data_IF_460500438399
#
_entry.id   IF_460500438399
#
_cell.length_a   1.000
_cell.length_b   1.000
_cell.length_c   1.000
_cell.angle_alpha   90.00
_cell.angle_beta   90.00
_cell.angle_gamma   90.00
#
_symmetry.space_group_name_H-M   'P 1'
#
loop_
_entity.id
_entity.type
_entity.pdbx_description
1 polymer ?
#
# COMPACT_ATOMS: atom_id res chain seq x y z
N UNK A 1 32.82 26.40 -51.36
CA UNK A 1 32.74 26.02 -49.68
C UNK A 1 30.98 24.99 -49.86
N UNK A 2 31.79 23.80 -49.88
CA UNK A 2 29.95 22.63 -49.87
C UNK A 2 30.00 22.31 -48.08
N UNK A 3 29.54 22.74 -47.30
CA UNK A 3 29.22 22.15 -46.04
C UNK A 3 28.55 20.93 -45.79
N UNK A 4 28.57 19.81 -45.72
CA UNK A 4 28.28 18.29 -45.37
C UNK A 4 27.79 18.33 -44.02
N UNK A 5 26.34 18.65 -43.67
CA UNK A 5 25.31 18.68 -42.74
C UNK A 5 25.39 17.00 -42.17
N UNK A 6 25.99 16.65 -41.46
CA UNK A 6 26.63 15.57 -40.74
C UNK A 6 25.32 15.06 -39.39
N UNK A 7 24.45 14.63 -40.06
CA UNK A 7 23.20 14.25 -39.38
C UNK A 7 23.44 12.74 -38.27
N UNK A 8 23.67 13.64 -37.01
CA UNK A 8 23.60 12.44 -36.02
C UNK A 8 22.40 11.93 -35.76
N UNK A 9 21.91 10.85 -35.78
CA UNK A 9 20.85 9.86 -35.11
C UNK A 9 21.29 9.50 -34.20
N UNK A 10 20.80 9.98 -33.19
CA UNK A 10 20.85 9.65 -31.56
C UNK A 10 19.85 8.74 -31.55
N UNK A 11 20.04 7.38 -31.64
CA UNK A 11 18.76 6.36 -31.22
C UNK A 11 18.88 6.48 -29.21
N UNK A 12 17.68 6.52 -28.86
CA UNK A 12 18.14 6.83 -27.58
C UNK A 12 17.18 5.34 -27.32
N UNK A 13 18.14 4.79 -27.20
CA UNK A 13 17.21 3.21 -26.56
C UNK A 13 16.71 3.22 -24.97
N UNK A 14 15.56 3.55 -25.03
CA UNK A 14 15.15 3.45 -23.50
C UNK A 14 15.45 1.89 -22.85
N UNK A 15 16.13 2.24 -22.07
CA UNK A 15 16.23 0.85 -21.43
C UNK A 15 15.36 0.73 -20.30
N UNK A 16 13.82 -0.11 -20.47
CA UNK A 16 12.71 -0.84 -19.52
C UNK A 16 13.75 -1.28 -18.59
N UNK A 17 14.27 -0.30 -17.49
CA UNK A 17 14.05 -1.22 -16.41
C UNK A 17 13.10 -2.01 -15.91
N UNK A 18 13.20 -3.24 -15.93
CA UNK A 18 11.61 -3.85 -15.59
C UNK A 18 12.52 -4.80 -13.82
N UNK A 19 11.59 -3.27 -13.35
CA UNK A 19 11.33 -3.73 -11.91
C UNK A 19 11.38 -5.01 -11.55
N UNK A 20 11.62 -5.96 -11.21
CA UNK A 20 11.31 -6.85 -10.65
C UNK A 20 10.73 -6.81 -9.26
N UNK A 21 9.39 -6.43 -9.07
CA UNK A 21 9.17 -6.65 -7.60
C UNK A 21 9.70 -7.67 -6.66
N UNK A 22 10.18 -7.10 -5.70
CA UNK A 22 10.75 -8.07 -4.62
C UNK A 22 9.18 -9.13 -4.13
N UNK A 23 9.45 -10.33 -4.15
CA UNK A 23 8.02 -10.75 -3.55
C UNK A 23 8.43 -11.22 -1.94
N UNK A 24 7.82 -10.16 -1.22
CA UNK A 24 7.66 -10.09 -0.13
C UNK A 24 6.80 -10.96 0.17
N UNK A 25 7.45 -11.47 2.08
CA UNK A 25 6.28 -12.16 3.05
C UNK A 25 4.92 -11.65 3.29
N UNK A 26 3.49 -11.51 3.38
CA UNK A 26 2.65 -10.65 3.89
C UNK A 26 3.33 -10.03 5.30
N UNK A 27 4.10 -11.39 6.22
CA UNK A 27 4.59 -10.26 7.25
C UNK A 27 5.32 -9.65 7.07
N UNK A 28 6.28 -9.51 5.97
CA UNK A 28 7.21 -8.62 5.98
C UNK A 28 6.37 -6.92 5.11
N UNK A 29 5.12 -7.60 4.40
CA UNK A 29 4.22 -5.79 4.09
C UNK A 29 3.53 -5.55 5.25
N UNK A 30 2.80 -6.37 5.79
CA UNK A 30 2.25 -5.77 7.20
C UNK A 30 3.42 -5.05 7.97
N UNK A 31 4.40 -5.66 8.32
CA UNK A 31 4.79 -4.57 9.21
C UNK A 31 5.73 -2.99 8.43
N UNK A 32 5.66 -3.28 7.13
CA UNK A 32 6.33 -2.10 6.71
C UNK A 32 5.04 -1.13 6.57
N UNK A 33 3.83 -1.88 6.28
CA UNK A 33 2.03 -0.64 6.89
C UNK A 33 2.57 -0.12 7.78
N UNK A 34 2.60 -1.50 9.33
CA UNK A 34 2.60 -0.62 10.22
C UNK A 34 3.20 0.70 10.52
N UNK A 35 4.69 0.54 10.16
CA UNK A 35 5.24 1.86 10.05
C UNK A 35 5.26 3.12 9.15
N UNK A 36 5.00 2.65 8.27
CA UNK A 36 4.47 3.93 7.34
C UNK A 36 2.79 4.25 8.18
N UNK A 37 1.86 3.52 8.62
CA UNK A 37 0.98 3.94 9.26
C UNK A 37 1.27 4.54 10.67
N UNK A 38 2.10 4.20 10.94
CA UNK A 38 2.93 5.06 12.77
C UNK A 38 3.53 6.69 12.54
N UNK A 39 4.03 6.60 11.04
CA UNK A 39 4.89 8.00 10.95
C UNK A 39 3.41 8.95 10.36
N UNK A 40 2.85 8.30 9.45
CA UNK A 40 1.28 9.24 9.27
C UNK A 40 0.68 9.84 10.01
N UNK A 41 0.57 8.74 11.11
CA UNK A 41 -0.08 8.96 12.36
C UNK A 41 0.67 10.32 13.11
N UNK A 42 1.82 10.30 13.38
CA UNK A 42 2.76 11.27 14.12
C UNK A 42 2.95 12.15 13.67
N UNK A 43 2.58 12.64 12.30
CA UNK A 43 2.65 14.08 11.46
C UNK A 43 0.98 14.06 10.61
N UNK A 44 0.64 13.40 10.94
CA UNK A 44 -0.87 13.76 10.28
C UNK A 44 -1.45 15.58 10.54
N UNK A 45 -0.97 15.86 11.50
CA UNK A 45 -1.63 17.41 11.76
C UNK A 45 -0.67 18.26 11.57
N UNK A 46 0.54 17.80 10.55
CA UNK A 46 1.17 18.82 9.85
C UNK A 46 1.06 19.01 8.83
N UNK A 47 0.84 19.54 8.10
CA UNK A 47 0.32 20.16 6.80
C UNK A 47 1.95 20.45 5.97
N UNK A 48 2.91 20.75 6.38
CA UNK A 48 3.73 20.93 5.40
C UNK A 48 4.52 19.24 5.12
N UNK A 49 4.16 18.14 6.08
CA UNK A 49 4.26 16.62 5.72
C UNK A 49 2.79 16.38 4.83
N UNK A 50 2.44 16.72 4.53
CA UNK A 50 1.02 16.07 3.36
C UNK A 50 1.41 15.06 2.24
N UNK A 51 2.89 15.93 1.64
CA UNK A 51 2.95 15.46 0.42
C UNK A 51 3.85 14.42 0.58
N UNK A 52 4.70 14.26 1.82
CA UNK A 52 4.92 12.67 2.11
C UNK A 52 4.23 11.51 2.88
N UNK A 53 3.23 11.97 3.51
CA UNK A 53 1.94 11.69 4.22
C UNK A 53 0.97 10.81 2.99
N UNK A 54 1.13 11.63 1.72
CA UNK A 54 0.24 10.91 0.45
C UNK A 54 1.20 9.54 -0.15
N UNK A 55 2.31 10.46 -0.18
CA UNK A 55 3.02 9.20 -0.28
C UNK A 55 3.19 7.79 0.16
N UNK A 56 3.47 8.27 1.81
CA UNK A 56 3.42 6.92 2.58
C UNK A 56 1.73 6.26 2.45
N UNK A 57 0.81 6.83 2.13
CA UNK A 57 -0.49 6.33 2.01
C UNK A 57 -0.61 5.48 0.61
N UNK A 58 -0.20 6.20 -0.61
CA UNK A 58 -0.11 5.41 -1.54
C UNK A 58 0.56 4.06 -1.46
N UNK A 59 2.12 4.13 -0.59
CA UNK A 59 2.58 2.88 -0.55
C UNK A 59 1.83 1.92 0.19
N UNK A 60 1.07 2.31 1.78
CA UNK A 60 0.02 1.25 2.37
C UNK A 60 -0.89 0.54 1.13
N UNK A 61 -1.23 1.58 0.44
CA UNK A 61 -2.07 0.91 -0.47
C UNK A 61 -0.94 -0.07 -1.49
N UNK A 62 -0.48 0.08 -2.21
CA UNK A 62 -0.08 -0.69 -2.95
C UNK A 62 0.58 -1.95 -2.16
N UNK A 63 1.14 -1.83 -0.93
CA UNK A 63 1.24 -3.06 -0.19
C UNK A 63 -0.12 -3.96 -0.01
N UNK A 64 -1.10 -3.19 0.63
CA UNK A 64 -2.41 -3.98 0.68
C UNK A 64 -3.13 -4.76 -0.98
N UNK A 65 -2.72 -3.91 -2.02
CA UNK A 65 -3.35 -4.46 -3.40
C UNK A 65 -2.63 -5.85 -3.57
N UNK A 66 -1.19 -5.76 -3.28
CA UNK A 66 -0.23 -6.99 -3.08
C UNK A 66 -0.48 -7.86 -2.39
N UNK A 67 -1.24 -7.70 -1.32
CA UNK A 67 -1.55 -8.47 -0.36
C UNK A 67 -3.15 -9.23 -0.61
N UNK A 68 -3.50 -8.97 -1.74
CA UNK A 68 -5.12 -9.66 -1.86
C UNK A 68 -4.91 -10.63 -2.42
N UNK A 69 -3.41 -11.08 -3.17
CA UNK A 69 -3.38 -12.19 -4.06
C UNK A 69 -2.29 -12.98 -3.14
N UNK A 70 -2.42 -13.08 -1.74
CA UNK A 70 -1.84 -13.97 -0.74
C UNK A 70 -2.71 -14.31 0.56
N UNK A 71 -2.48 -15.26 1.21
CA UNK A 71 -3.10 -15.65 1.89
C UNK A 71 -2.39 -16.44 3.26
N UNK A 72 -2.58 -15.84 4.46
CA UNK A 72 -2.23 -16.31 5.84
C UNK A 72 -2.04 -17.87 5.85
N UNK A 73 -0.76 -18.46 6.56
CA UNK A 73 -1.05 -19.59 6.16
C UNK A 73 -2.01 -19.98 7.05
N UNK A 74 -2.70 -19.78 8.35
CA UNK A 74 -3.15 -19.96 9.47
C UNK A 74 -4.32 -20.40 8.76
N UNK A 75 -4.84 -20.18 7.57
CA UNK A 75 -6.28 -20.21 6.73
C UNK A 75 -5.98 -21.60 6.36
N UNK A 76 -5.31 -21.95 6.28
CA UNK A 76 -4.72 -23.79 5.84
C UNK A 76 -5.28 -24.68 6.70
N UNK A 77 -5.32 -24.37 8.02
CA UNK A 77 -5.58 -24.64 9.54
C UNK A 77 -6.61 -24.62 9.26
N UNK A 78 -7.96 -24.12 8.93
CA UNK A 78 -9.33 -23.69 8.87
C UNK A 78 -9.95 -25.28 8.32
N UNK A 79 -11.05 -26.08 8.95
CA UNK A 79 -11.65 -26.68 8.18
C UNK A 79 -11.79 -26.78 6.53
N UNK A 80 -11.78 -27.60 6.13
CA UNK A 80 -11.34 -27.79 4.10
C UNK A 80 -12.82 -26.86 4.03
N UNK A 81 -13.99 -27.33 4.13
CA UNK A 81 -15.68 -26.20 4.22
C UNK A 81 -15.64 -24.85 4.26
N UNK A 82 -14.99 -24.54 5.26
CA UNK A 82 -14.99 -23.25 5.96
C UNK A 82 -13.48 -21.98 5.12
N UNK A 83 -12.45 -22.89 4.82
CA UNK A 83 -11.42 -21.97 4.26
C UNK A 83 -11.82 -21.11 3.17
N UNK A 84 -12.77 -21.29 2.45
CA UNK A 84 -13.22 -20.31 1.33
C UNK A 84 -13.70 -19.10 1.97
N UNK A 85 -14.87 -19.48 2.97
CA UNK A 85 -15.56 -18.36 3.27
C UNK A 85 -14.58 -17.49 4.13
N UNK A 86 -13.17 -18.28 4.84
CA UNK A 86 -12.52 -16.98 5.28
C UNK A 86 -11.33 -16.72 4.61
N UNK A 87 -11.03 -16.86 3.74
CA UNK A 87 -10.37 -16.34 2.51
C UNK A 87 -11.20 -15.08 1.72
N UNK A 88 -12.84 -15.43 1.60
CA UNK A 88 -13.03 -14.00 1.64
C UNK A 88 -13.35 -12.54 2.22
N UNK A 89 -13.60 -13.31 3.82
CA UNK A 89 -12.95 -12.27 5.21
C UNK A 89 -11.87 -11.73 4.97
N UNK A 90 -10.88 -12.82 5.24
CA UNK A 90 -9.56 -11.80 4.84
C UNK A 90 -9.42 -10.99 3.51
N UNK A 91 -9.61 -11.09 2.30
CA UNK A 91 -10.11 -10.79 1.26
C UNK A 91 -10.78 -9.34 1.60
N UNK A 92 -11.57 -9.14 2.24
CA UNK A 92 -12.68 -7.91 2.43
C UNK A 92 -12.07 -7.30 3.48
N UNK A 93 -11.63 -7.41 4.65
CA UNK A 93 -9.90 -7.11 5.70
C UNK A 93 -9.21 -6.40 4.99
N UNK A 94 -8.88 -6.68 3.79
CA UNK A 94 -7.26 -6.09 2.73
C UNK A 94 -7.78 -5.20 2.05
N UNK A 95 -9.27 -5.33 1.47
CA UNK A 95 -10.04 -4.33 0.60
C UNK A 95 -9.97 -3.20 1.11
N UNK A 96 -10.80 -3.45 2.67
CA UNK A 96 -11.06 -2.55 3.52
C UNK A 96 -10.08 -1.71 3.65
N UNK A 97 -8.98 -1.88 4.24
CA UNK A 97 -7.64 -1.22 4.36
C UNK A 97 -7.17 -0.71 3.18
N UNK A 98 -7.15 -1.16 1.94
CA UNK A 98 -7.10 -0.60 0.75
C UNK A 98 -7.86 0.85 0.56
N UNK A 99 -9.18 0.67 0.98
CA UNK A 99 -10.28 1.79 0.42
C UNK A 99 -9.25 3.16 1.06
N UNK A 100 -9.21 2.70 2.75
CA UNK A 100 -8.66 3.95 3.70
C UNK A 100 -7.83 4.22 2.85
N UNK A 101 -6.57 3.65 3.13
CA UNK A 101 -5.15 4.05 2.38
C UNK A 101 -5.16 4.91 0.94
N UNK A 102 -6.03 4.49 0.32
CA UNK A 102 -6.66 5.70 -1.14
C UNK A 102 -7.26 6.87 -0.48
N UNK A 103 -8.25 6.53 0.32
CA UNK A 103 -9.18 7.84 1.10
C UNK A 103 -8.20 8.60 1.67
N UNK A 104 -7.02 8.36 2.63
CA UNK A 104 -5.91 9.14 3.34
C UNK A 104 -5.30 9.57 2.48
N UNK A 105 -4.62 8.94 1.19
CA UNK A 105 -3.60 9.61 -0.01
C UNK A 105 -4.64 10.97 -0.50
N UNK A 106 -6.13 10.73 -0.59
CA UNK A 106 -6.86 11.71 -1.54
C UNK A 106 -6.87 13.02 -0.44
N UNK A 107 -7.17 12.96 0.83
CA UNK A 107 -7.32 13.60 1.75
C UNK A 107 -6.05 14.59 2.44
N UNK A 108 -4.60 14.03 1.92
CA UNK A 108 -3.62 14.49 2.18
C UNK A 108 -3.30 15.32 0.68
N UNK A 109 -3.75 14.91 -0.56
CA UNK A 109 -3.67 15.50 -1.91
C UNK A 109 -4.23 17.12 -1.86
N UNK A 110 -5.48 17.19 -0.89
CA UNK A 110 -6.36 18.41 -0.64
C UNK A 110 -6.12 18.51 0.35
N UNK A 111 -4.90 18.51 1.23
CA UNK A 111 -4.86 19.34 2.47
C UNK A 111 -5.85 19.30 3.91
N UNK A 112 -6.65 17.24 3.19
CA UNK A 112 -7.78 17.44 4.57
C UNK A 112 -7.06 16.79 5.57
N UNK A 113 -6.53 17.58 6.09
CA UNK A 113 -5.81 17.01 7.38
C UNK A 113 -6.69 16.30 8.92
N UNK A 114 -7.90 17.15 8.83
CA UNK A 114 -9.01 16.12 9.39
C UNK A 114 -9.43 14.63 9.42
N UNK A 115 -10.07 14.88 8.08
CA UNK A 115 -9.86 13.44 7.46
C UNK A 115 -9.14 12.30 7.60
N UNK A 116 -7.93 12.86 6.87
CA UNK A 116 -6.49 11.90 6.90
C UNK A 116 -6.34 11.31 8.34
N UNK A 117 -6.77 11.96 9.32
CA UNK A 117 -6.29 11.71 10.84
C UNK A 117 -7.60 10.48 11.46
N UNK A 118 -9.05 11.33 11.00
CA UNK A 118 -9.53 10.20 11.18
C UNK A 118 -9.69 8.60 10.17
N UNK A 119 -9.23 8.59 9.04
CA UNK A 119 -8.84 7.62 8.42
C UNK A 119 -7.67 6.69 9.04
N UNK A 120 -6.75 7.34 9.35
CA UNK A 120 -5.24 6.96 10.01
C UNK A 120 -6.09 6.14 11.24
N UNK A 121 -7.18 6.41 11.97
CA UNK A 121 -7.36 5.75 13.28
C UNK A 121 -8.03 4.69 12.97
N UNK A 122 -8.99 4.83 12.14
CA UNK A 122 -9.76 3.71 11.09
C UNK A 122 -8.94 2.48 11.00
N UNK A 123 -7.64 2.96 10.26
CA UNK A 123 -6.74 1.49 9.54
C UNK A 123 -6.33 0.78 10.81
N UNK A 124 -6.06 1.57 12.30
CA UNK A 124 -5.32 1.07 13.24
C UNK A 124 -6.19 0.07 13.84
N UNK A 125 -7.99 0.76 13.63
CA UNK A 125 -8.41 -0.19 14.36
C UNK A 125 -9.05 -1.76 13.57
N UNK A 126 -9.22 -1.19 12.30
CA UNK A 126 -9.13 -2.34 11.24
C UNK A 126 -7.73 -3.09 11.40
N UNK A 127 -6.80 -2.86 11.83
CA UNK A 127 -5.92 -4.05 12.44
C UNK A 127 -6.16 -4.60 13.21
N UNK A 128 -5.95 -3.87 14.24
CA UNK A 128 -6.39 -4.77 15.90
C UNK A 128 -7.65 -5.75 15.52
N UNK A 129 -8.65 -5.48 14.71
CA UNK A 129 -10.08 -6.23 14.75
C UNK A 129 -9.36 -7.50 13.59
N UNK A 130 -8.54 -7.48 12.82
CA UNK A 130 -7.87 -7.76 11.41
C UNK A 130 -6.85 -9.45 12.52
N UNK A 131 -6.13 -8.45 13.17
CA UNK A 131 -4.68 -9.24 14.03
C UNK A 131 -5.52 -10.37 14.52
N UNK A 132 -6.53 -9.86 15.60
CA UNK A 132 -7.55 -11.09 16.10
C UNK A 132 -7.55 -12.36 16.19
N UNK A 133 -7.73 -12.20 14.19
CA UNK A 133 -8.40 -13.25 13.42
C UNK A 133 -7.16 -14.27 12.99
N UNK A 134 -5.96 -13.44 12.23
CA UNK A 134 -5.16 -13.93 11.16
C UNK A 134 -3.96 -14.44 11.88
N UNK A 135 -3.61 -13.14 12.70
CA UNK A 135 -2.07 -13.19 13.23
C UNK A 135 -1.55 -14.09 15.02
N UNK A 136 -1.68 -15.10 14.51
CA UNK A 136 -1.39 -16.61 15.29
C UNK A 136 -0.10 -17.34 15.09
#
# INVERSE_FOLDING_TARGET
MRKFLVSVVVALSAVAVVAYAEVTSIRQDMMNVEKLAKQIKATVADASQNQQNAVNANQIALLMQANLQKFPEIIKQWPADQQPAVVQNYQEHINYALSIAVQMQTAFQNNDNATAAALIQQLFDAKENSHKIYNH
#
